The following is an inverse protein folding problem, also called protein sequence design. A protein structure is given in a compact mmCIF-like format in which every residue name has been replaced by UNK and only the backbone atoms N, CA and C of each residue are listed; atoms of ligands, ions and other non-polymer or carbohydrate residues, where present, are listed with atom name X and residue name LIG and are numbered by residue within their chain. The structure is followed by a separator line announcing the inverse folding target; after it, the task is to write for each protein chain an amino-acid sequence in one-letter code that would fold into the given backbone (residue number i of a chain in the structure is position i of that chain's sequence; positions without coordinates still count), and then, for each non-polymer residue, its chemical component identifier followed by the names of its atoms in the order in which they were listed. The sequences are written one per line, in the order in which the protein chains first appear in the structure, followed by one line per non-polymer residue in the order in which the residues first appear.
data_IF_040922740326
#
_entry.id   IF_040922740326
#
_cell.length_a   1.000
_cell.length_b   1.000
_cell.length_c   1.000
_cell.angle_alpha   90.00
_cell.angle_beta   90.00
_cell.angle_gamma   90.00
#
_symmetry.space_group_name_H-M   'P 1'
#
loop_
_entity.id
_entity.type
_entity.pdbx_description
1 polymer ?
#
# COMPACT_ATOMS: atom_id res chain seq x y z
N UNK A 1 -9.34 3.98 0.97
CA UNK A 1 -9.07 4.02 -0.41
C UNK A 1 -8.17 4.97 -1.24
N UNK A 2 -7.59 4.33 -1.78
CA UNK A 2 -6.39 5.45 -2.89
C UNK A 2 -6.63 5.38 -4.27
N UNK A 3 -6.68 6.47 -4.56
CA UNK A 3 -6.98 6.56 -6.49
C UNK A 3 -7.33 7.88 -6.73
N UNK A 4 -7.48 8.51 -8.37
CA UNK A 4 -7.60 9.76 -8.94
C UNK A 4 -8.70 10.15 -8.70
N UNK A 5 -9.94 9.54 -8.25
CA UNK A 5 -11.33 10.26 -7.75
C UNK A 5 -11.04 10.58 -6.61
N UNK A 6 -11.89 12.19 -6.60
CA UNK A 6 -11.67 12.57 -5.65
C UNK A 6 -13.03 12.21 -4.39
N UNK A 7 -13.39 11.17 -4.84
CA UNK A 7 -14.41 10.15 -3.37
C UNK A 7 -13.63 9.16 -2.85
N UNK A 8 -11.92 9.24 -3.52
CA UNK A 8 -11.23 8.13 -2.78
C UNK A 8 -10.20 9.03 -1.19
N UNK A 9 -10.50 8.40 -0.64
CA UNK A 9 -9.88 8.94 0.69
C UNK A 9 -8.68 9.68 0.53
N UNK A 10 -7.93 8.80 -0.12
CA UNK A 10 -6.71 10.01 -0.64
C UNK A 10 -6.57 9.98 -2.36
N UNK A 11 -6.97 11.15 -2.49
CA UNK A 11 -7.13 11.39 -3.89
C UNK A 11 -5.32 11.27 -3.91
N UNK A 12 -5.15 10.81 -5.35
CA UNK A 12 -4.04 10.77 -6.00
C UNK A 12 -3.64 11.21 -7.18
N UNK A 13 -3.00 12.56 -7.68
CA UNK A 13 -2.94 13.09 -8.70
C UNK A 13 -2.31 12.53 -9.64
N UNK A 14 -1.01 11.69 -10.16
CA UNK A 14 -0.37 10.80 -10.89
C UNK A 14 -1.10 10.57 -11.72
N UNK A 15 -0.98 10.40 -13.34
CA UNK A 15 -2.21 9.81 -14.29
C UNK A 15 -2.02 8.62 -14.85
N UNK A 16 -1.21 7.64 -14.15
CA UNK A 16 -0.86 6.24 -14.19
C UNK A 16 -1.85 6.08 -12.76
N UNK A 17 -1.80 6.43 -11.90
CA UNK A 17 -2.57 6.21 -10.86
C UNK A 17 -4.27 5.63 -11.38
N UNK A 18 -4.85 4.37 -11.30
CA UNK A 18 -6.06 4.27 -11.58
C UNK A 18 -7.14 5.24 -11.22
N UNK A 19 -8.16 5.48 -11.17
CA UNK A 19 -9.58 6.25 -10.70
C UNK A 19 -9.95 5.54 -9.17
N UNK A 20 -9.85 4.26 -9.44
CA UNK A 20 -9.97 3.32 -7.88
C UNK A 20 -8.59 2.47 -7.85
N UNK A 21 -7.84 2.77 -7.35
CA UNK A 21 -6.48 2.18 -7.35
C UNK A 21 -6.49 1.14 -6.51
N UNK A 22 -6.23 1.26 -4.74
CA UNK A 22 -6.22 0.16 -4.08
C UNK A 22 -6.92 0.44 -2.55
N UNK A 23 -7.01 -0.34 -1.81
CA UNK A 23 -7.41 -0.45 -0.52
C UNK A 23 -6.65 -0.74 0.85
N UNK A 24 -6.60 0.30 1.47
CA UNK A 24 -5.74 -0.23 2.84
C UNK A 24 -7.25 -0.53 3.90
N UNK A 25 -7.18 -2.59 4.11
CA UNK A 25 -7.76 -2.78 4.95
C UNK A 25 -7.28 -2.88 6.49
N UNK A 26 -8.33 -3.01 7.33
CA UNK A 26 -7.88 -3.36 9.06
C UNK A 26 -8.70 -4.04 9.21
N UNK A 27 -8.05 -5.30 9.60
CA UNK A 27 -8.73 -6.92 10.26
C UNK A 27 -8.97 -6.37 11.87
N UNK A 28 -10.23 -6.92 12.42
CA UNK A 28 -10.23 -6.69 14.30
C UNK A 28 -9.28 -7.14 14.69
N UNK A 29 -8.28 -7.95 14.39
CA UNK A 29 -7.22 -8.49 15.22
C UNK A 29 -5.91 -7.45 15.02
N UNK A 30 -6.19 -6.58 14.32
CA UNK A 30 -5.25 -4.89 14.04
C UNK A 30 -4.53 -5.09 13.25
N UNK A 31 -4.61 -6.44 12.28
CA UNK A 31 -3.49 -6.49 11.39
C UNK A 31 -3.77 -5.84 9.67
N UNK A 32 -2.82 -5.09 9.15
CA UNK A 32 -3.39 -4.26 8.09
C UNK A 32 -2.97 -5.20 6.67
N UNK A 33 -3.92 -4.46 5.74
CA UNK A 33 -3.72 -5.19 4.18
C UNK A 33 -4.10 -4.23 3.33
N UNK A 34 -3.25 -4.56 2.23
CA UNK A 34 -3.14 -3.99 1.02
C UNK A 34 -3.91 -4.79 -0.31
N UNK A 35 -4.64 -3.80 -0.98
CA UNK A 35 -5.62 -4.66 -2.24
C UNK A 35 -5.71 -3.88 -2.90
N UNK A 36 -4.99 -4.21 -4.13
CA UNK A 36 -4.84 -3.62 -5.24
C UNK A 36 -5.91 -3.62 -5.95
N UNK A 37 -6.66 -3.11 -6.83
CA UNK A 37 -8.66 -3.38 -7.37
C UNK A 37 -8.21 -3.33 -8.84
N UNK A 38 -6.83 -3.90 -9.45
CA UNK A 38 -7.03 -4.02 -10.64
C UNK A 38 -6.60 -2.96 -11.16
N UNK A 39 -5.51 -2.01 -10.53
CA UNK A 39 -5.12 -1.05 -11.40
C UNK A 39 -4.09 -1.11 -12.53
N UNK A 40 -3.92 -0.31 -13.13
CA UNK A 40 -3.54 -0.23 -14.87
C UNK A 40 -2.06 -0.58 -14.79
N UNK A 41 -1.13 0.08 -13.32
CA UNK A 41 0.38 -0.10 -13.30
C UNK A 41 0.58 -0.35 -11.97
N UNK A 42 -0.40 -1.02 -11.34
CA UNK A 42 -0.01 -1.93 -10.37
C UNK A 42 0.49 -0.96 -8.74
N UNK A 43 0.33 -1.79 -7.76
CA UNK A 43 0.58 -1.40 -6.35
C UNK A 43 1.94 -1.91 -6.25
N UNK A 44 2.83 -1.23 -5.33
CA UNK A 44 4.45 -1.71 -4.91
C UNK A 44 4.10 -1.61 -3.53
N UNK A 45 4.58 -2.33 -2.52
CA UNK A 45 5.28 -2.88 -1.56
C UNK A 45 6.83 -3.29 -1.16
N UNK A 46 7.40 -2.40 -0.71
CA UNK A 46 9.00 -2.20 -0.27
C UNK A 46 9.64 -2.92 -1.84
N UNK A 47 9.46 -1.82 -2.59
CA UNK A 47 9.44 -2.58 -3.93
C UNK A 47 9.06 -3.52 -4.65
N UNK A 48 8.64 -4.30 -4.34
CA UNK A 48 8.12 -5.52 -4.85
C UNK A 48 6.49 -5.39 -5.61
N UNK A 49 5.89 -5.67 -6.55
CA UNK A 49 5.15 -5.56 -7.01
C UNK A 49 4.00 -6.32 -6.54
N UNK A 50 2.52 -6.35 -6.02
CA UNK A 50 1.42 -6.53 -5.17
C UNK A 50 1.06 -7.25 -6.64
N UNK A 51 0.04 -8.87 -6.28
CA UNK A 51 -0.56 -9.23 -7.09
C UNK A 51 -2.09 -8.58 -6.94
N UNK A 52 -2.69 -8.34 -8.11
CA UNK A 52 -3.78 -7.62 -8.26
C UNK A 52 -5.24 -8.58 -7.20
N UNK A 53 -6.12 -8.28 -6.94
CA UNK A 53 -7.09 -8.70 -6.42
C UNK A 53 -6.70 -9.58 -5.57
N UNK A 54 -5.62 -9.64 -4.83
CA UNK A 54 -4.92 -10.37 -3.71
C UNK A 54 -5.02 -9.10 -2.20
N UNK A 55 -4.75 -9.75 -1.26
CA UNK A 55 -4.49 -9.18 -0.04
C UNK A 55 -3.35 -9.53 0.04
N UNK A 56 -2.39 -8.07 0.41
CA UNK A 56 -1.08 -8.31 0.93
C UNK A 56 -0.98 -7.90 2.59
N UNK A 57 0.17 -8.56 3.04
CA UNK A 57 0.04 -8.04 4.57
C UNK A 57 0.92 -6.61 4.58
N UNK A 58 0.61 -6.14 5.05
CA UNK A 58 1.30 -4.71 5.62
C UNK A 58 1.54 -4.51 7.16
N UNK A 59 3.16 -3.78 6.69
CA UNK A 59 3.70 -3.85 8.32
C UNK A 59 3.76 -2.31 8.60
N UNK A 60 4.03 -2.01 9.80
CA UNK A 60 4.50 -0.93 9.87
C UNK A 60 6.04 -0.76 9.57
N UNK A 61 6.45 0.67 9.06
CA UNK A 61 7.45 0.97 8.52
C UNK A 61 7.43 0.43 6.81
N UNK A 62 6.35 -0.62 6.68
CA UNK A 62 6.27 -0.89 4.64
C UNK A 62 6.15 0.70 3.90
N UNK A 63 7.04 0.01 2.81
CA UNK A 63 6.58 1.46 2.11
C UNK A 63 5.87 0.99 0.90
N UNK A 64 4.59 1.98 0.44
CA UNK A 64 3.83 1.90 -0.69
C UNK A 64 4.26 2.67 -1.77
N UNK A 65 3.67 2.60 -2.85
CA UNK A 65 3.97 3.08 -4.33
C UNK A 65 2.81 2.76 -5.58
N UNK A 66 2.04 3.95 -5.98
CA UNK A 66 0.99 3.74 -6.52
C UNK A 66 1.11 3.75 -7.99
N UNK A 67 1.19 3.19 -8.95
CA UNK A 67 1.55 3.26 -10.07
C UNK A 67 3.20 3.57 -10.78
N UNK A 68 3.00 4.54 -10.97
CA UNK A 68 4.67 5.54 -11.41
C UNK A 68 5.00 6.38 -11.39
N UNK A 69 4.05 6.93 -9.81
CA UNK A 69 4.31 7.89 -9.46
C UNK A 69 5.30 7.58 -8.34
N UNK A 70 6.81 9.38 -8.29
CA UNK A 70 7.30 9.12 -7.63
C UNK A 70 7.84 9.30 -6.13
N UNK A 71 6.19 9.47 -5.52
CA UNK A 71 5.73 9.95 -4.18
C UNK A 71 5.53 8.17 -3.63
N UNK A 72 6.23 8.26 -2.73
CA UNK A 72 6.14 7.49 -1.64
C UNK A 72 5.53 7.50 -0.24
N UNK A 73 4.74 6.36 -0.01
CA UNK A 73 4.29 6.14 1.26
C UNK A 73 4.54 5.28 2.16
N UNK A 74 4.54 5.51 3.67
CA UNK A 74 5.39 4.84 4.50
C UNK A 74 4.08 4.31 5.30
N UNK A 75 3.96 3.32 5.27
CA UNK A 75 2.59 2.89 6.56
C UNK A 75 3.24 2.87 7.83
N UNK A 76 2.73 3.67 8.92
CA UNK A 76 2.95 3.83 10.22
C UNK A 76 2.44 3.47 11.45
N UNK A 77 2.71 3.55 12.22
CA UNK A 77 1.88 3.08 13.76
C UNK A 77 2.62 2.75 14.70
N UNK A 78 1.80 2.12 15.71
CA UNK A 78 2.65 2.03 17.27
C UNK A 78 4.23 1.38 16.68
N UNK A 79 5.16 1.89 17.32
CA UNK A 79 6.58 1.52 17.23
C UNK A 79 6.55 -0.40 18.10
N UNK A 80 5.33 -0.71 18.95
CA UNK A 80 5.64 -2.01 19.22
C UNK A 80 5.03 -3.16 17.90
N UNK A 81 4.02 -2.79 16.80
CA UNK A 81 3.88 -3.41 15.84
C UNK A 81 4.83 -3.45 14.56
N UNK A 82 6.16 -2.68 14.96
CA UNK A 82 7.35 -2.52 13.94
C UNK A 82 7.63 -4.10 13.86
N UNK A 83 8.10 -4.92 12.94
CA UNK A 83 8.50 -6.51 12.72
C UNK A 83 9.83 -6.38 13.64
N UNK A 84 10.60 -7.40 14.18
CA UNK A 84 11.66 -7.24 15.05
C UNK A 84 12.93 -7.09 13.54
N UNK A 85 13.94 -5.86 14.15
CA UNK A 85 14.84 -6.06 13.04
C UNK A 85 16.31 -7.21 12.75
N UNK A 86 15.16 -8.58 13.22
CA UNK A 86 15.81 -9.57 12.26
C UNK A 86 14.82 -10.06 11.62
N UNK A 87 13.48 -9.51 11.08
CA UNK A 87 12.82 -9.83 10.28
C UNK A 87 12.95 -8.57 9.12
N UNK A 88 13.44 -8.10 9.07
CA UNK A 88 13.98 -6.75 7.99
C UNK A 88 14.64 -7.66 7.36
N UNK A 89 14.25 -8.40 6.13
CA UNK A 89 14.98 -9.16 5.11
C UNK A 89 15.77 -7.77 3.88
N UNK A 90 16.61 -7.05 4.64
CA UNK A 90 17.63 -6.16 3.74
C UNK A 90 18.18 -7.50 2.34
N UNK A 91 17.28 -7.28 1.70
CA UNK A 91 17.61 -7.86 0.29
C UNK A 91 18.41 -6.96 -0.27
#
# INVERSE_FOLDING_TARGET
MFGRIDLCDLALEHPTVSRSHAVLQFKRSGEAYIYDLGSTHSTFVNKNQVNKKVYVDLRVGDVIRFGLSTRLYIFQGPSDLMPSKKDLKFF
#
